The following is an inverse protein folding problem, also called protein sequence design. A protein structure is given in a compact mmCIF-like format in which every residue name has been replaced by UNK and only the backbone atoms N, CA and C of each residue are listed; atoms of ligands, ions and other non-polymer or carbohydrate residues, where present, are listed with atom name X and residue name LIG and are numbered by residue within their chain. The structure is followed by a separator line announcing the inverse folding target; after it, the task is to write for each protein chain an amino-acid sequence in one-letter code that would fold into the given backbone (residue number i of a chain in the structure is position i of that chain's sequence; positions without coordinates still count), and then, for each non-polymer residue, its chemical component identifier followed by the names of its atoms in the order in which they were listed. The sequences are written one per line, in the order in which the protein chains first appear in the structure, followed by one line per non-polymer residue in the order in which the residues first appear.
data_IF_034142383274
#
_entry.id   IF_034142383274
#
_cell.length_a   1.000
_cell.length_b   1.000
_cell.length_c   1.000
_cell.angle_alpha   90.00
_cell.angle_beta   90.00
_cell.angle_gamma   90.00
#
_symmetry.space_group_name_H-M   'P 1'
#
loop_
_entity.id
_entity.type
_entity.pdbx_description
1 polymer ?
#
# COMPACT_ATOMS: atom_id res chain seq x y z
N UNK A 1 37.83 -50.93 7.48
CA UNK A 1 38.21 -49.50 7.56
C UNK A 1 38.19 -49.06 6.14
N UNK A 2 36.69 -48.34 6.38
CA UNK A 2 36.87 -47.65 5.01
C UNK A 2 37.42 -46.25 5.31
N UNK A 3 37.94 -46.16 3.86
CA UNK A 3 38.81 -45.05 3.10
C UNK A 3 37.46 -44.08 2.82
N UNK A 4 37.19 -42.36 3.71
CA UNK A 4 36.58 -41.15 4.06
C UNK A 4 37.31 -40.89 2.36
N UNK A 5 36.99 -41.17 1.23
CA UNK A 5 36.75 -40.30 -0.07
C UNK A 5 36.40 -38.48 0.32
N UNK A 6 37.90 -37.95 0.72
CA UNK A 6 37.90 -36.27 0.83
C UNK A 6 37.44 -36.07 -1.15
N UNK A 7 36.13 -35.65 -0.76
CA UNK A 7 35.93 -34.45 -2.01
C UNK A 7 36.63 -33.16 -1.82
N UNK A 8 37.25 -33.55 -3.09
CA UNK A 8 38.31 -32.02 -3.23
C UNK A 8 37.27 -31.07 -3.51
N UNK A 9 37.19 -30.23 -3.08
CA UNK A 9 36.72 -28.94 -3.36
C UNK A 9 37.31 -28.11 -4.20
N UNK A 10 36.51 -28.08 -5.43
CA UNK A 10 37.31 -27.04 -6.95
C UNK A 10 37.26 -25.71 -6.18
N UNK A 11 37.54 -24.69 -6.57
CA UNK A 11 38.25 -23.63 -6.20
C UNK A 11 37.26 -22.90 -5.61
N UNK A 12 36.97 -22.11 -4.24
CA UNK A 12 35.68 -21.62 -4.02
C UNK A 12 36.02 -19.90 -5.19
N UNK A 13 35.03 -20.12 -5.75
CA UNK A 13 34.72 -18.46 -5.95
C UNK A 13 33.73 -17.57 -4.93
N UNK A 14 34.52 -16.37 -4.02
CA UNK A 14 33.80 -16.11 -3.20
C UNK A 14 32.81 -15.70 -3.20
N UNK A 15 31.05 -16.49 -2.72
CA UNK A 15 29.93 -16.35 -2.60
C UNK A 15 30.04 -14.69 -2.93
N UNK A 16 30.30 -13.35 -2.63
CA UNK A 16 30.35 -12.37 -2.75
C UNK A 16 30.77 -11.72 -4.14
N UNK A 17 31.68 -12.75 -5.20
CA UNK A 17 32.00 -12.03 -5.96
C UNK A 17 30.94 -12.80 -7.18
N UNK A 18 30.21 -13.73 -6.82
CA UNK A 18 29.00 -14.28 -7.49
C UNK A 18 28.22 -13.21 -7.32
N UNK A 19 27.53 -12.62 -6.55
CA UNK A 19 27.02 -12.05 -5.77
C UNK A 19 26.94 -10.73 -6.57
N UNK A 20 28.27 -9.91 -6.87
CA UNK A 20 28.27 -8.71 -7.37
C UNK A 20 28.21 -8.88 -8.58
N UNK A 21 28.54 -9.93 -9.25
CA UNK A 21 28.30 -10.28 -11.01
C UNK A 21 27.17 -10.34 -11.33
N UNK A 22 26.12 -10.99 -10.32
CA UNK A 22 24.50 -10.71 -10.37
C UNK A 22 23.83 -9.84 -10.74
N UNK A 23 24.18 -8.88 -9.64
CA UNK A 23 24.00 -7.37 -9.95
C UNK A 23 24.74 -6.39 -10.90
N UNK A 24 25.92 -6.99 -11.44
CA UNK A 24 26.39 -6.08 -12.53
C UNK A 24 25.47 -6.69 -13.46
N UNK A 25 25.04 -7.74 -14.07
CA UNK A 25 24.09 -8.51 -15.12
C UNK A 25 22.63 -8.04 -15.15
N UNK A 26 22.00 -7.03 -13.93
CA UNK A 26 21.05 -6.65 -13.83
C UNK A 26 20.49 -5.56 -14.76
N UNK A 27 21.46 -4.62 -15.32
CA UNK A 27 21.07 -3.83 -16.10
C UNK A 27 20.50 -4.35 -17.22
N UNK A 28 21.58 -5.37 -17.93
CA UNK A 28 21.00 -5.53 -19.45
C UNK A 28 20.06 -6.96 -19.83
N UNK A 29 19.06 -7.26 -18.21
CA UNK A 29 18.44 -8.05 -18.18
C UNK A 29 17.24 -7.49 -17.39
N UNK A 30 16.67 -6.14 -17.84
CA UNK A 30 15.50 -5.64 -17.15
C UNK A 30 14.07 -6.31 -16.92
N UNK A 31 13.88 -7.25 -17.27
CA UNK A 31 12.84 -8.47 -17.71
C UNK A 31 13.44 -9.75 -15.91
N UNK A 32 14.39 -9.52 -15.79
CA UNK A 32 15.14 -10.73 -14.75
C UNK A 32 15.68 -11.57 -15.87
N UNK A 33 16.67 -12.34 -14.93
CA UNK A 33 17.78 -13.52 -15.50
C UNK A 33 17.17 -14.71 -15.05
N UNK A 34 16.97 -15.68 -16.26
CA UNK A 34 16.75 -17.05 -16.33
C UNK A 34 17.95 -17.58 -16.16
N UNK A 35 17.86 -19.28 -15.56
CA UNK A 35 19.07 -20.20 -15.49
C UNK A 35 19.93 -20.29 -16.03
N UNK A 36 19.50 -20.21 -17.81
CA UNK A 36 20.34 -20.61 -18.86
C UNK A 36 21.08 -19.26 -18.92
N UNK A 37 20.53 -18.19 -18.77
CA UNK A 37 21.62 -16.63 -18.62
C UNK A 37 22.80 -17.01 -18.25
N UNK A 38 22.74 -17.55 -17.08
CA UNK A 38 23.38 -17.69 -15.53
C UNK A 38 24.35 -18.82 -16.10
N UNK A 39 24.07 -20.05 -16.43
CA UNK A 39 24.90 -20.97 -16.76
C UNK A 39 25.61 -20.42 -18.00
N UNK A 40 25.10 -19.45 -19.10
CA UNK A 40 26.10 -19.34 -20.08
C UNK A 40 26.99 -17.68 -19.90
N UNK A 41 26.48 -17.45 -18.85
CA UNK A 41 27.57 -15.82 -18.31
C UNK A 41 28.44 -16.76 -17.52
N UNK A 42 28.27 -17.71 -16.58
CA UNK A 42 29.55 -17.96 -15.60
C UNK A 42 29.10 -19.94 -15.97
N UNK A 43 30.33 -20.22 -17.03
CA UNK A 43 30.04 -21.96 -16.91
C UNK A 43 30.95 -22.67 -16.03
N UNK A 44 32.08 -21.82 -15.67
CA UNK A 44 32.72 -22.43 -14.45
C UNK A 44 32.24 -22.67 -12.88
N UNK A 45 31.26 -21.75 -13.23
CA UNK A 45 30.80 -21.87 -11.69
C UNK A 45 29.54 -23.39 -11.00
N UNK A 46 29.89 -23.73 -10.49
CA UNK A 46 28.74 -25.27 -10.42
C UNK A 46 27.40 -24.49 -9.52
N UNK A 47 26.47 -24.93 -10.42
CA UNK A 47 25.17 -24.98 -10.12
C UNK A 47 25.00 -24.62 -8.09
N UNK A 48 25.42 -25.39 -7.29
CA UNK A 48 25.46 -25.02 -6.05
C UNK A 48 25.87 -24.09 -5.23
N UNK A 49 27.18 -23.09 -5.84
CA UNK A 49 27.72 -21.93 -5.38
C UNK A 49 26.40 -20.86 -6.23
N UNK A 50 26.02 -21.03 -7.19
CA UNK A 50 24.92 -20.03 -7.43
C UNK A 50 23.74 -20.09 -7.03
N UNK A 51 23.04 -21.21 -6.90
CA UNK A 51 22.01 -21.19 -5.68
C UNK A 51 22.08 -20.70 -4.33
N UNK A 52 23.47 -20.63 -4.02
CA UNK A 52 24.40 -20.09 -2.18
C UNK A 52 23.51 -19.01 -2.65
N UNK A 53 24.41 -18.09 -3.66
CA UNK A 53 24.60 -16.69 -4.02
C UNK A 53 22.99 -15.81 -4.31
N UNK A 54 22.51 -16.65 -4.85
CA UNK A 54 20.68 -16.15 -5.04
C UNK A 54 20.04 -16.39 -3.57
N UNK A 55 20.28 -17.82 -3.28
CA UNK A 55 19.58 -17.52 -1.78
C UNK A 55 19.96 -16.78 -0.72
N UNK A 56 20.98 -16.28 -0.51
CA UNK A 56 21.58 -15.06 0.38
C UNK A 56 20.61 -13.65 -0.45
N UNK A 57 21.00 -13.55 -1.70
CA UNK A 57 20.32 -12.40 -2.31
C UNK A 57 18.99 -12.06 -2.18
N UNK A 58 18.22 -13.60 -1.83
CA UNK A 58 16.75 -13.20 -1.61
C UNK A 58 16.47 -13.10 -0.28
N UNK A 59 17.84 -13.46 0.91
CA UNK A 59 17.04 -13.57 1.99
C UNK A 59 17.62 -11.83 2.48
N UNK A 60 18.73 -11.52 1.82
CA UNK A 60 19.23 -9.49 1.93
C UNK A 60 17.95 -9.04 1.40
N UNK A 61 16.61 -9.22 0.79
CA UNK A 61 16.17 -9.06 -0.06
C UNK A 61 16.29 -7.97 -1.27
N UNK A 62 17.43 -8.06 -2.08
CA UNK A 62 17.67 -7.38 -3.20
C UNK A 62 17.49 -8.50 -4.43
N UNK A 63 16.43 -8.89 -4.12
CA UNK A 63 16.23 -10.33 -5.45
C UNK A 63 14.48 -10.59 -5.28
N UNK A 64 14.02 -10.88 -6.30
CA UNK A 64 12.49 -11.12 -6.38
C UNK A 64 12.58 -12.42 -7.79
N UNK A 65 12.26 -13.76 -6.68
CA UNK A 65 11.87 -14.72 -7.78
C UNK A 65 10.47 -14.79 -8.09
N UNK A 66 11.09 -14.69 -9.53
CA UNK A 66 9.62 -14.61 -10.48
C UNK A 66 9.09 -16.37 -10.98
N UNK A 67 8.30 -16.60 -11.47
CA UNK A 67 8.08 -17.72 -12.55
C UNK A 67 6.97 -17.51 -13.79
N UNK A 68 8.10 -17.82 -14.86
CA UNK A 68 7.75 -17.42 -16.16
C UNK A 68 7.07 -18.99 -17.12
N UNK A 69 6.34 -18.86 -17.65
CA UNK A 69 6.32 -19.78 -18.85
C UNK A 69 7.45 -21.07 -19.09
N UNK A 70 8.98 -20.42 -18.92
CA UNK A 70 10.04 -20.82 -19.24
C UNK A 70 10.89 -20.96 -18.51
N UNK A 71 10.67 -21.09 -17.04
CA UNK A 71 11.70 -21.23 -16.04
C UNK A 71 11.56 -20.32 -15.05
N UNK A 72 12.26 -20.24 -13.79
CA UNK A 72 12.66 -19.68 -12.62
C UNK A 72 13.26 -18.71 -13.50
N UNK A 73 12.95 -17.45 -12.92
CA UNK A 73 13.20 -15.82 -13.31
C UNK A 73 13.36 -14.90 -12.29
N UNK A 74 14.63 -14.65 -12.26
CA UNK A 74 15.42 -13.68 -10.87
C UNK A 74 15.65 -12.20 -11.20
N UNK A 75 15.10 -11.39 -10.74
CA UNK A 75 14.92 -10.16 -10.88
C UNK A 75 15.61 -9.39 -9.87
N UNK A 76 16.81 -8.82 -9.97
CA UNK A 76 17.41 -7.50 -9.12
C UNK A 76 16.28 -6.54 -8.79
N UNK A 77 16.37 -6.23 -7.16
CA UNK A 77 15.59 -5.20 -6.60
C UNK A 77 16.77 -4.08 -6.70
N UNK A 78 15.82 -2.65 -8.07
CA UNK A 78 16.98 -1.58 -7.55
C UNK A 78 16.97 -1.15 -6.17
N UNK A 79 18.30 -1.85 -5.55
CA UNK A 79 18.83 -0.69 -4.51
C UNK A 79 18.27 0.84 -4.11
N UNK A 80 17.93 1.64 -5.47
CA UNK A 80 17.46 2.76 -5.96
C UNK A 80 15.82 3.01 -5.62
N UNK A 81 15.14 1.65 -5.46
CA UNK A 81 14.10 1.38 -4.89
C UNK A 81 14.23 1.16 -3.50
N UNK A 82 14.59 0.30 -3.27
CA UNK A 82 15.00 0.10 -1.76
C UNK A 82 15.18 1.12 -0.54
N UNK A 83 16.06 1.94 -1.36
CA UNK A 83 16.64 3.26 -0.35
C UNK A 83 15.11 4.07 -0.79
N UNK A 84 14.12 4.35 -1.44
CA UNK A 84 13.39 5.24 -1.95
C UNK A 84 11.74 4.29 -1.18
N UNK A 85 11.78 3.46 -0.91
CA UNK A 85 10.74 2.70 0.21
C UNK A 85 11.40 2.76 1.46
N UNK A 86 11.52 3.50 2.18
CA UNK A 86 12.04 4.16 3.44
C UNK A 86 12.30 5.72 3.05
N UNK A 87 11.03 5.65 2.34
CA UNK A 87 10.85 7.42 1.84
C UNK A 87 9.65 8.16 2.93
N UNK A 88 9.54 9.11 3.35
CA UNK A 88 8.18 9.65 4.22
C UNK A 88 6.56 9.29 2.52
N UNK A 89 7.01 9.03 1.35
CA UNK A 89 6.32 8.99 0.24
C UNK A 89 6.12 7.53 0.36
N UNK A 90 6.95 6.36 0.75
CA UNK A 90 6.26 4.88 0.91
C UNK A 90 5.27 4.72 2.27
N UNK A 91 6.12 5.44 3.29
CA UNK A 91 4.56 4.97 4.05
C UNK A 91 3.50 6.41 4.10
N UNK A 92 3.48 7.15 2.98
CA UNK A 92 2.32 8.26 2.47
C UNK A 92 1.32 7.09 1.44
N UNK A 93 2.16 6.20 0.72
CA UNK A 93 1.57 5.20 -0.22
C UNK A 93 0.81 4.39 0.65
N UNK A 94 1.55 3.90 1.32
CA UNK A 94 1.12 2.95 2.33
C UNK A 94 -0.14 3.14 2.96
N UNK A 95 -0.45 4.53 3.68
CA UNK A 95 -1.37 5.72 4.38
C UNK A 95 -2.42 5.34 3.01
N UNK A 96 -2.29 5.83 2.57
CA UNK A 96 -3.34 6.05 0.74
C UNK A 96 -4.03 4.73 0.52
N UNK A 97 -3.13 3.65 0.35
CA UNK A 97 -3.90 2.83 -0.28
C UNK A 97 -4.90 1.81 0.80
N UNK A 98 -4.39 1.77 2.18
CA UNK A 98 -5.38 1.56 3.65
C UNK A 98 -6.77 2.30 3.60
N UNK A 99 -6.19 3.33 3.17
CA UNK A 99 -7.88 4.45 2.89
C UNK A 99 -8.26 3.98 1.82
N UNK A 100 -7.67 3.37 0.51
CA UNK A 100 -8.68 2.78 -0.69
C UNK A 100 -9.10 1.93 -0.36
N UNK A 101 -8.89 1.00 0.28
CA UNK A 101 -9.06 -0.27 0.65
C UNK A 101 -10.51 -0.41 0.95
N UNK A 102 -10.37 0.82 2.20
CA UNK A 102 -11.57 0.65 2.84
C UNK A 102 -12.82 1.43 1.59
N UNK A 103 -12.56 2.37 0.89
CA UNK A 103 -13.48 3.10 0.17
C UNK A 103 -14.82 3.41 0.65
N UNK A 104 -15.68 3.15 0.81
CA UNK A 104 -17.13 3.88 1.27
C UNK A 104 -17.10 3.35 2.74
N UNK A 105 -16.44 2.01 3.39
CA UNK A 105 -16.52 2.24 4.86
C UNK A 105 -15.27 3.00 5.33
N UNK A 106 -15.34 4.31 5.57
CA UNK A 106 -14.64 5.28 6.03
C UNK A 106 -13.78 4.32 7.20
N UNK A 107 -12.29 5.19 6.86
CA UNK A 107 -11.39 3.98 8.34
C UNK A 107 -11.45 5.27 9.30
N UNK A 108 -11.10 4.79 10.42
CA UNK A 108 -10.89 5.53 11.95
C UNK A 108 -8.82 5.41 11.56
N UNK A 109 -8.78 6.84 12.23
CA UNK A 109 -7.41 6.89 12.73
C UNK A 109 -6.42 5.82 13.45
N UNK A 110 -7.50 5.31 14.38
CA UNK A 110 -6.71 4.17 14.92
C UNK A 110 -6.57 3.02 13.94
N UNK A 111 -7.64 2.54 13.46
CA UNK A 111 -7.62 1.51 12.50
C UNK A 111 -6.63 1.58 11.28
N UNK A 112 -6.04 2.79 11.12
CA UNK A 112 -5.27 3.14 10.02
C UNK A 112 -3.92 3.28 10.75
N UNK A 113 -3.64 2.85 12.16
CA UNK A 113 -2.66 3.02 12.97
C UNK A 113 -2.59 1.20 13.26
N UNK A 114 -3.34 0.39 13.48
CA UNK A 114 -3.33 -0.92 13.53
C UNK A 114 -2.74 -1.73 12.15
N UNK A 115 -3.30 -0.81 11.19
CA UNK A 115 -2.64 -1.44 9.52
C UNK A 115 -1.42 -1.45 9.02
N UNK A 116 -1.09 -0.27 9.20
CA UNK A 116 0.05 0.19 8.77
C UNK A 116 0.93 0.78 9.62
N UNK A 117 1.15 -0.27 11.10
CA UNK A 117 2.35 -0.61 12.05
C UNK A 117 2.59 0.76 12.34
N UNK A 118 2.56 2.24 12.20
CA UNK A 118 3.15 3.80 12.14
C UNK A 118 3.04 4.23 13.51
N UNK A 119 4.07 5.12 14.05
CA UNK A 119 3.74 5.71 14.80
C UNK A 119 3.03 6.61 14.98
N UNK A 120 1.85 7.44 16.05
CA UNK A 120 0.83 7.89 15.87
C UNK A 120 1.21 9.27 15.05
N UNK A 121 2.43 9.94 15.92
CA UNK A 121 3.14 10.98 14.92
C UNK A 121 3.22 11.37 13.77
N UNK A 122 3.65 10.16 12.57
CA UNK A 122 4.06 10.06 11.23
C UNK A 122 2.47 9.99 11.03
N UNK A 123 1.74 9.33 11.03
CA UNK A 123 0.13 8.73 10.69
C UNK A 123 -0.67 10.54 10.61
N UNK A 124 -0.15 11.47 11.36
CA UNK A 124 -0.90 12.73 11.72
C UNK A 124 -0.60 13.52 10.87
N UNK A 125 1.29 13.50 10.42
CA UNK A 125 1.75 13.78 9.02
C UNK A 125 1.44 14.11 7.89
N UNK A 126 1.57 12.64 7.95
CA UNK A 126 0.89 11.80 6.23
C UNK A 126 -0.38 12.58 6.11
N UNK A 127 -1.47 12.12 6.78
CA UNK A 127 -2.68 12.63 6.81
C UNK A 127 -2.83 13.87 6.59
N UNK A 128 -2.37 14.94 7.32
CA UNK A 128 -2.14 16.29 6.78
C UNK A 128 -1.99 16.61 5.40
N UNK A 129 -0.89 15.92 5.04
CA UNK A 129 -0.20 15.52 3.55
C UNK A 129 -1.17 15.59 2.66
N UNK A 130 -1.81 14.47 3.21
CA UNK A 130 -2.32 13.97 2.40
C UNK A 130 -4.50 14.57 1.96
N UNK A 131 -4.56 15.13 2.82
CA UNK A 131 -5.69 16.84 3.09
C UNK A 131 -5.29 17.15 2.42
N UNK A 132 -4.20 18.29 2.61
CA UNK A 132 -3.53 19.05 1.40
C UNK A 132 -3.72 19.04 0.33
N UNK A 133 -3.11 17.85 -0.19
CA UNK A 133 -3.32 17.60 -1.30
C UNK A 133 -4.60 16.92 -2.48
N UNK A 134 -5.63 17.32 -1.23
CA UNK A 134 -7.14 16.73 -1.46
C UNK A 134 -7.46 15.67 -2.02
N UNK A 135 -6.39 14.47 -1.82
CA UNK A 135 -5.99 13.01 -1.98
C UNK A 135 -7.78 12.52 -0.98
N UNK A 136 -7.25 12.85 0.36
CA UNK A 136 -8.48 12.29 1.13
C UNK A 136 -8.99 13.60 1.98
N UNK A 137 -9.98 13.16 2.36
CA UNK A 137 -11.32 14.11 3.62
C UNK A 137 -11.33 13.53 4.64
N UNK A 138 -11.15 14.12 5.89
CA UNK A 138 -11.92 13.84 7.04
C UNK A 138 -13.48 14.12 6.85
N UNK A 139 -14.09 13.09 7.66
CA UNK A 139 -15.58 12.96 8.02
C UNK A 139 -15.57 13.02 8.91
N UNK A 140 -16.78 13.93 10.31
CA UNK A 140 -16.87 13.60 11.08
C UNK A 140 -18.36 12.54 11.42
N UNK A 141 -18.58 11.52 11.74
CA UNK A 141 -19.73 10.83 12.00
C UNK A 141 -20.91 11.10 12.86
N UNK A 142 -22.11 11.48 12.26
CA UNK A 142 -23.10 12.16 12.53
C UNK A 142 -23.76 10.96 13.55
N UNK A 143 -23.53 10.28 14.18
CA UNK A 143 -24.49 8.90 14.82
C UNK A 143 -22.93 8.44 15.90
N UNK A 144 -21.55 9.44 15.66
CA UNK A 144 -20.58 9.18 16.72
C UNK A 144 -19.69 10.05 16.67
N UNK A 145 -20.56 11.62 17.01
CA UNK A 145 -19.71 12.60 16.86
C UNK A 145 -18.76 12.68 17.24
N UNK A 146 -17.89 12.14 18.34
CA UNK A 146 -16.76 11.95 18.88
C UNK A 146 -15.40 11.27 17.80
N UNK A 147 -15.70 10.95 17.18
CA UNK A 147 -14.67 9.98 15.93
C UNK A 147 -14.52 10.63 14.80
N UNK A 148 -13.41 11.13 14.39
CA UNK A 148 -12.99 10.94 13.09
C UNK A 148 -12.29 10.25 12.21
N UNK A 149 -12.85 10.32 11.13
CA UNK A 149 -13.26 9.02 10.27
C UNK A 149 -12.87 9.71 8.46
N UNK A 150 -11.63 8.63 8.14
CA UNK A 150 -10.87 9.40 6.90
C UNK A 150 -11.66 8.71 5.82
N UNK A 151 -11.70 9.33 4.68
CA UNK A 151 -11.97 8.97 2.89
C UNK A 151 -11.46 9.27 2.22
N UNK A 152 -11.47 8.99 0.58
CA UNK A 152 -11.15 9.25 -0.67
C UNK A 152 -11.87 10.64 -0.48
N UNK A 153 -11.20 11.86 -1.17
CA UNK A 153 -11.69 12.93 -1.22
C UNK A 153 -12.83 12.77 -2.50
N UNK A 154 -12.73 12.32 -3.59
CA UNK A 154 -13.23 11.64 -4.66
C UNK A 154 -14.77 10.65 -4.25
N UNK A 155 -14.76 10.27 -3.34
CA UNK A 155 -15.73 9.19 -2.71
C UNK A 155 -16.77 10.06 -1.96
N UNK A 156 -18.43 9.70 -2.34
CA UNK A 156 -19.47 10.26 -1.55
C UNK A 156 -19.87 9.65 -0.22
N UNK A 157 -20.02 10.07 1.30
CA UNK A 157 -19.74 9.67 2.03
C UNK A 157 -21.66 8.74 2.10
N UNK A 158 -21.80 7.46 2.79
CA UNK A 158 -23.07 7.02 3.11
C UNK A 158 -23.89 8.02 3.75
N UNK A 159 -25.46 7.85 3.32
CA UNK A 159 -26.46 8.38 4.00
C UNK A 159 -26.43 8.49 5.50
N UNK A 160 -25.92 6.79 6.02
CA UNK A 160 -26.17 6.23 7.24
C UNK A 160 -25.02 7.22 8.21
N UNK A 161 -24.16 7.66 7.28
CA UNK A 161 -23.34 8.57 8.37
C UNK A 161 -23.32 10.08 8.17
N UNK A 162 -24.03 10.29 7.25
CA UNK A 162 -24.01 12.15 6.42
C UNK A 162 -25.82 12.79 7.31
N UNK A 163 -26.63 11.37 8.06
CA UNK A 163 -27.87 11.80 8.37
C UNK A 163 -28.57 12.38 7.55
N UNK A 164 -28.55 11.99 6.12
CA UNK A 164 -29.58 12.04 5.04
C UNK A 164 -29.47 13.51 4.86
N UNK A 165 -30.98 13.95 4.48
CA UNK A 165 -31.05 15.53 3.52
C UNK A 165 -31.46 16.57 4.66
N UNK A 166 -31.07 16.07 6.02
CA UNK A 166 -31.55 17.37 7.02
C UNK A 166 -29.84 17.76 7.74
N UNK A 167 -29.00 17.20 7.00
CA UNK A 167 -27.35 17.86 7.34
C UNK A 167 -26.99 18.44 5.71
N UNK A 168 -26.08 19.67 6.38
CA UNK A 168 -25.20 19.45 5.10
C UNK A 168 -24.36 20.32 5.90
N UNK A 169 -22.77 19.74 4.94
CA UNK A 169 -21.19 19.97 5.82
C UNK A 169 -21.43 18.86 7.15
N UNK A 170 -22.29 18.44 7.66
CA UNK A 170 -22.39 17.63 9.05
C UNK A 170 -22.52 18.28 10.35
N UNK A 171 -23.29 19.67 9.61
CA UNK A 171 -24.38 19.92 10.94
C UNK A 171 -25.95 20.04 10.11
N UNK A 172 -26.64 20.17 11.64
CA UNK A 172 -28.48 20.04 11.53
C UNK A 172 -29.01 21.19 10.70
N UNK A 173 -29.62 21.06 10.10
CA UNK A 173 -30.38 22.22 9.61
C UNK A 173 -31.38 22.78 9.61
N UNK A 174 -31.18 23.18 11.00
CA UNK A 174 -32.26 23.38 12.26
C UNK A 174 -33.77 24.16 11.04
N UNK A 175 -32.82 25.44 10.40
CA UNK A 175 -33.64 26.18 9.49
C UNK A 175 -34.33 25.10 8.22
N UNK A 176 -33.88 24.42 8.05
CA UNK A 176 -34.53 24.12 7.10
C UNK A 176 -35.88 23.07 7.56
N UNK A 177 -36.12 22.44 8.70
CA UNK A 177 -37.10 21.84 9.37
C UNK A 177 -38.17 22.90 9.69
N UNK A 178 -37.42 24.40 9.86
CA UNK A 178 -38.46 25.05 10.75
C UNK A 178 -39.44 25.77 9.05
N UNK A 179 -38.45 25.78 8.04
CA UNK A 179 -39.24 26.10 6.34
C UNK A 179 -39.92 25.06 6.25
N UNK A 180 -40.19 23.73 6.60
CA UNK A 180 -40.62 23.04 6.28
C UNK A 180 -41.85 22.73 6.87
N UNK A 181 -41.89 23.07 8.46
CA UNK A 181 -42.82 23.12 8.96
C UNK A 181 -43.66 24.02 8.44
N UNK A 182 -43.42 25.75 8.45
CA UNK A 182 -44.00 26.45 7.97
C UNK A 182 -44.53 26.68 6.31
N UNK A 183 -44.11 25.93 5.48
CA UNK A 183 -44.87 25.21 4.55
C UNK A 183 -46.07 24.35 4.29
N UNK A 184 -45.29 23.66 5.34
CA UNK A 184 -47.03 22.75 5.99
C UNK A 184 -48.01 23.23 6.56
N UNK A 185 -48.25 24.07 7.17
CA UNK A 185 -48.87 24.71 8.30
C UNK A 185 -49.90 25.47 6.35
N UNK A 186 -48.66 26.40 5.94
CA UNK A 186 -49.53 27.16 5.03
C UNK A 186 -50.35 26.35 3.71
N UNK A 187 -49.65 25.28 3.49
CA UNK A 187 -50.43 24.35 3.06
C UNK A 187 -51.70 23.82 3.80
N UNK A 188 -51.88 23.57 4.28
CA UNK A 188 -52.69 23.30 5.64
C UNK A 188 -54.11 24.24 5.06
N UNK A 189 -53.54 25.32 5.77
CA UNK A 189 -54.40 26.32 5.65
C UNK A 189 -55.41 26.65 4.31
N UNK A 190 -54.24 27.07 3.26
CA UNK A 190 -55.11 26.87 1.85
C UNK A 190 -56.08 25.83 1.64
N UNK A 191 -55.33 24.26 2.05
CA UNK A 191 -56.24 23.61 1.61
C UNK A 191 -57.69 23.81 2.81
N UNK A 192 -57.46 24.53 3.70
CA UNK A 192 -58.93 24.37 4.40
C UNK A 192 -59.96 25.57 4.04
N UNK A 193 -59.21 26.85 3.64
CA UNK A 193 -59.68 27.73 2.90
C UNK A 193 -60.58 27.38 1.50
N UNK A 194 -60.22 26.83 0.87
CA UNK A 194 -60.38 26.24 -0.49
C UNK A 194 -61.63 25.07 -0.04
N UNK A 195 -61.58 24.21 0.79
CA UNK A 195 -62.88 23.16 1.22
C UNK A 195 -64.21 23.96 1.82
#
# INVERSE_FOLDING_TARGET
MAEVKVKLQPPNADPVEIENRIIDMSPQFPHGITDQVIQNEMPHIEAQQWAVAINRLLSMGQLDLLRSNTGLLYRIKDSQNAGKMKGPDNQEKLVYQIIEDAGNKKIWSRDIRYKSNLPLTEINKILKNLESKKLIKAVKSVAASKKKVYMLYNLQPDRSVTGGAWYSDQDFESEFVEVLNQQCINFLQTKAETA
#
